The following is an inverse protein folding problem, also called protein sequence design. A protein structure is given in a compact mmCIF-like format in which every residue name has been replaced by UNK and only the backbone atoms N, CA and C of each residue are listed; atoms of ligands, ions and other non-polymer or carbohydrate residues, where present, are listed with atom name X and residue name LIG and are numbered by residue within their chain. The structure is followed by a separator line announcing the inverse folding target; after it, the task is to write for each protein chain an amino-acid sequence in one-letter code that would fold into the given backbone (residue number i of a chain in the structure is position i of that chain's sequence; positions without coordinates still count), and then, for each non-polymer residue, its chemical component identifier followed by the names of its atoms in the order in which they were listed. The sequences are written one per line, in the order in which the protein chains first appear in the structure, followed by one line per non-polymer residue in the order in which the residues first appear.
data_IF_030626473418
#
_entry.id   IF_030626473418
#
_cell.length_a   1.000
_cell.length_b   1.000
_cell.length_c   1.000
_cell.angle_alpha   90.00
_cell.angle_beta   90.00
_cell.angle_gamma   90.00
#
_symmetry.space_group_name_H-M   'P 1'
#
loop_
_entity.id
_entity.type
_entity.pdbx_description
1 polymer ?
#
# COMPACT_ATOMS: atom_id res chain seq x y z
N UNK A 1 -5.94 1.31 16.11
CA UNK A 1 -6.51 2.07 14.43
C UNK A 1 -7.80 1.24 14.44
N UNK A 2 -9.04 1.45 13.61
CA UNK A 2 -10.14 1.14 13.71
C UNK A 2 -10.18 0.09 12.05
N UNK A 3 -10.65 -0.44 11.76
CA UNK A 3 -10.72 -0.65 10.12
C UNK A 3 -9.50 -0.36 9.12
N UNK A 4 -8.92 -1.22 9.65
CA UNK A 4 -7.38 -0.75 9.43
C UNK A 4 -7.19 -1.76 7.78
N UNK A 5 -6.28 -1.00 7.22
CA UNK A 5 -6.36 -2.26 5.53
C UNK A 5 -4.42 -1.94 5.36
N UNK A 6 -4.36 -2.35 4.53
CA UNK A 6 -2.72 -1.91 4.21
C UNK A 6 -2.04 -3.26 3.97
N UNK A 7 -1.00 -3.08 3.48
CA UNK A 7 0.26 -4.35 3.44
C UNK A 7 0.65 -4.65 4.15
N UNK A 8 1.24 -5.66 4.05
CA UNK A 8 2.55 -6.65 4.78
C UNK A 8 3.79 -7.01 4.30
N UNK A 9 4.90 -6.19 4.08
CA UNK A 9 5.80 -6.02 2.99
C UNK A 9 7.16 -6.70 3.69
N UNK A 10 7.56 -7.78 3.00
CA UNK A 10 8.64 -8.49 3.44
C UNK A 10 9.75 -7.77 3.42
N UNK A 11 10.71 -7.32 4.13
CA UNK A 11 11.80 -6.54 4.54
C UNK A 11 12.66 -6.42 3.09
N UNK A 12 13.12 -5.33 2.37
CA UNK A 12 13.82 -5.45 1.38
C UNK A 12 14.29 -3.85 1.05
N UNK A 13 15.22 -3.36 0.54
CA UNK A 13 15.65 -2.21 -0.33
C UNK A 13 15.18 -1.75 -0.50
N UNK A 14 13.55 -1.86 -1.12
CA UNK A 14 12.96 -1.01 -1.88
C UNK A 14 11.70 -0.89 -0.82
N UNK A 15 11.97 -1.09 0.30
CA UNK A 15 10.45 -0.97 1.17
C UNK A 15 10.33 0.69 2.16
N UNK A 16 11.56 0.96 2.11
CA UNK A 16 11.28 2.64 2.36
C UNK A 16 10.84 3.31 1.13
N UNK A 17 10.94 2.77 -0.03
CA UNK A 17 10.90 3.62 -0.66
C UNK A 17 9.33 3.39 -1.37
N UNK A 18 9.01 2.54 -1.02
CA UNK A 18 7.23 2.01 -1.11
C UNK A 18 6.57 3.00 0.01
N UNK A 19 6.79 2.59 1.53
CA UNK A 19 6.60 3.25 2.27
C UNK A 19 6.52 4.80 1.97
N UNK A 20 7.83 5.54 1.48
CA UNK A 20 7.59 7.01 1.25
C UNK A 20 6.28 6.81 -0.26
N UNK A 21 6.10 6.34 -0.70
CA UNK A 21 5.36 6.27 -1.87
C UNK A 21 3.87 6.77 -1.38
N UNK A 22 4.13 5.78 -0.56
CA UNK A 22 2.21 5.52 0.39
C UNK A 22 1.89 6.58 0.75
N UNK A 23 3.19 7.34 1.98
CA UNK A 23 3.05 8.40 2.48
C UNK A 23 2.36 9.74 1.35
N UNK A 24 2.87 9.30 0.03
CA UNK A 24 3.04 11.13 -0.95
C UNK A 24 1.63 10.78 -1.43
N UNK A 25 0.84 9.60 -1.76
CA UNK A 25 -0.19 9.29 -2.24
C UNK A 25 -1.49 9.45 -1.24
N UNK A 26 -1.49 9.50 0.09
CA UNK A 26 -2.48 9.53 0.79
C UNK A 26 -2.27 10.72 1.80
N UNK A 27 -2.24 11.78 1.07
CA UNK A 27 -1.88 12.93 1.99
C UNK A 27 -3.15 13.44 3.32
N UNK A 28 -2.62 13.87 4.18
CA UNK A 28 -3.48 13.73 5.33
C UNK A 28 -4.21 12.96 5.98
N UNK A 29 -3.72 11.44 5.22
CA UNK A 29 -4.18 10.48 6.20
C UNK A 29 -3.12 9.39 6.78
N UNK A 30 -3.42 9.51 8.28
CA UNK A 30 -3.03 9.04 9.01
C UNK A 30 -1.81 7.32 8.20
N UNK A 31 -0.52 7.23 8.56
CA UNK A 31 -0.16 5.85 7.63
C UNK A 31 0.58 5.42 9.16
N UNK A 32 -0.13 4.17 9.20
CA UNK A 32 0.77 3.51 10.80
C UNK A 32 1.87 2.15 9.99
N UNK A 33 3.13 2.68 10.21
CA UNK A 33 4.56 1.83 10.00
C UNK A 33 4.89 1.02 10.94
N UNK A 34 4.23 -0.65 11.34
CA UNK A 34 4.99 -1.08 12.38
C UNK A 34 6.00 -2.26 11.51
N UNK A 35 7.60 -1.86 12.26
CA UNK A 35 8.31 -2.64 11.74
C UNK A 35 9.15 -3.65 12.80
N UNK A 36 8.62 -4.86 11.94
CA UNK A 36 9.15 -5.90 12.27
C UNK A 36 9.71 -7.02 12.57
N UNK A 37 10.93 -6.23 11.87
CA UNK A 37 12.23 -7.14 11.42
C UNK A 37 12.08 -7.47 9.94
N UNK A 38 11.32 -8.87 9.79
CA UNK A 38 11.40 -9.48 8.52
C UNK A 38 10.66 -8.71 7.74
N UNK A 39 9.56 -7.96 8.39
CA UNK A 39 8.64 -7.66 7.61
C UNK A 39 7.71 -6.03 8.05
N UNK A 40 7.25 -5.37 7.39
CA UNK A 40 6.72 -4.37 7.79
C UNK A 40 5.10 -4.12 7.84
N UNK A 41 4.51 -3.89 8.85
CA UNK A 41 2.84 -3.72 8.27
C UNK A 41 2.46 -2.32 8.34
N UNK A 42 2.15 -2.11 6.98
CA UNK A 42 1.26 -0.57 6.96
C UNK A 42 0.09 -0.30 7.07
N UNK A 43 -0.88 0.46 7.36
CA UNK A 43 -1.75 0.35 7.72
C UNK A 43 -2.69 1.84 7.72
N UNK A 44 -3.40 2.44 7.26
CA UNK A 44 -4.49 3.35 7.67
C UNK A 44 -5.99 2.67 7.84
N UNK A 45 -6.77 3.85 8.01
CA UNK A 45 -7.67 3.18 8.25
C UNK A 45 -8.60 4.00 7.16
N UNK A 46 -9.51 2.52 6.68
CA UNK A 46 -10.84 2.81 5.89
C UNK A 46 -10.11 2.85 4.24
N UNK A 47 -9.05 3.30 3.88
CA UNK A 47 -8.49 3.35 2.72
C UNK A 47 -7.02 3.66 2.33
N UNK A 48 -6.63 3.03 1.47
CA UNK A 48 -4.69 3.17 1.16
C UNK A 48 -4.77 3.02 -0.03
N UNK A 49 -3.70 3.57 -0.81
CA UNK A 49 -3.49 3.68 -2.04
C UNK A 49 -2.22 3.73 -2.34
N UNK A 50 -1.49 3.18 -3.24
CA UNK A 50 -0.48 3.92 -3.68
C UNK A 50 0.43 3.70 -5.32
N UNK A 51 0.66 4.21 -5.87
CA UNK A 51 0.49 4.72 -7.35
C UNK A 51 2.36 4.21 -8.00
N UNK A 52 1.88 3.54 -8.72
CA UNK A 52 3.63 3.10 -9.71
C UNK A 52 4.10 4.39 -10.07
N UNK A 53 3.64 5.93 -10.33
CA UNK A 53 4.10 6.78 -10.19
C UNK A 53 4.97 7.14 -8.52
N UNK A 54 4.32 7.31 -7.83
CA UNK A 54 5.16 7.79 -6.82
C UNK A 54 6.38 6.40 -6.14
N UNK A 55 5.64 5.43 -6.51
CA UNK A 55 6.84 4.36 -6.30
C UNK A 55 8.46 4.54 -7.01
N UNK A 56 8.00 5.11 -8.44
CA UNK A 56 9.30 5.21 -9.32
C UNK A 56 10.14 6.90 -8.71
N UNK A 57 9.23 7.32 -8.23
CA UNK A 57 10.16 8.56 -8.12
C UNK A 57 10.41 8.59 -6.62
N UNK A 58 10.03 7.93 -5.54
CA UNK A 58 11.24 7.45 -4.61
C UNK A 58 11.71 6.25 -4.48
N UNK A 59 11.44 5.48 -5.69
CA UNK A 59 12.94 4.52 -5.32
C UNK A 59 13.87 4.67 -6.76
N UNK A 60 13.70 5.77 -7.57
CA UNK A 60 14.60 6.26 -8.32
C UNK A 60 14.60 5.59 -10.05
N UNK A 61 13.77 4.58 -10.13
CA UNK A 61 14.16 3.48 -11.11
C UNK A 61 12.82 3.77 -11.76
N UNK A 62 12.44 2.40 -12.73
CA UNK A 62 11.05 2.44 -13.30
C UNK A 62 10.94 1.25 -12.53
N UNK A 63 9.45 0.79 -12.07
CA UNK A 63 9.06 -0.32 -11.59
C UNK A 63 7.77 -0.47 -12.27
N UNK A 64 7.53 -1.98 -11.89
CA UNK A 64 5.98 -2.39 -12.50
C UNK A 64 5.20 -2.55 -11.35
N UNK A 65 4.44 -2.61 -11.25
CA UNK A 65 3.22 -2.83 -9.85
C UNK A 65 3.37 -4.07 -9.67
N UNK A 66 3.52 -5.29 -10.73
CA UNK A 66 3.33 -6.28 -10.19
C UNK A 66 4.35 -6.78 -9.57
N UNK A 67 5.63 -6.08 -9.55
CA UNK A 67 6.72 -6.21 -8.60
C UNK A 67 6.28 -6.03 -7.11
N UNK A 68 5.30 -5.25 -6.75
CA UNK A 68 4.75 -5.54 -5.46
C UNK A 68 4.73 -6.68 -4.71
N UNK A 69 3.73 -7.27 -6.17
CA UNK A 69 2.96 -8.61 -5.80
C UNK A 69 3.66 -9.40 -4.69
N UNK A 70 5.13 -10.18 -4.97
CA UNK A 70 5.95 -10.72 -4.18
C UNK A 70 6.72 -10.14 -3.05
N UNK A 71 6.67 -9.23 -2.56
CA UNK A 71 7.27 -8.23 -1.77
C UNK A 71 5.99 -8.81 -0.93
N UNK A 72 4.51 -8.26 -1.09
CA UNK A 72 3.52 -8.13 -0.26
C UNK A 72 3.36 -9.97 0.01
N UNK A 73 3.57 -10.02 1.41
CA UNK A 73 2.93 -11.46 2.17
C UNK A 73 1.82 -11.79 2.39
N UNK A 74 0.71 -10.52 2.61
CA UNK A 74 -0.61 -10.54 3.22
C UNK A 74 -1.23 -8.99 3.41
N UNK A 75 -1.87 -8.94 3.46
CA UNK A 75 -2.59 -7.45 3.16
C UNK A 75 -4.55 -7.31 4.43
N UNK A 76 -4.35 -6.12 4.95
CA UNK A 76 -5.78 -6.08 4.96
C UNK A 76 -6.57 -5.47 4.35
N UNK A 77 -7.93 -5.66 4.23
CA UNK A 77 -8.61 -4.94 3.53
C UNK A 77 -9.23 -5.47 2.13
N UNK A 78 -9.75 -5.02 1.03
CA UNK A 78 -10.29 -5.60 0.03
C UNK A 78 -9.00 -4.89 -0.96
N UNK A 79 -8.55 -5.82 -1.81
CA UNK A 79 -7.45 -5.13 -2.57
C UNK A 79 -7.65 -4.96 -4.55
N UNK A 80 -7.41 -3.98 -5.39
CA UNK A 80 -7.60 -3.55 -6.31
C UNK A 80 -6.29 -3.02 -6.86
N UNK A 81 -6.09 -3.64 -8.26
CA UNK A 81 -4.69 -3.80 -8.32
C UNK A 81 -4.90 -3.46 -9.62
N UNK A 82 -4.33 -2.33 -10.48
CA UNK A 82 -4.17 -2.36 -11.77
C UNK A 82 -2.85 -2.22 -12.24
N UNK A 83 -1.95 -1.51 -13.39
CA UNK A 83 -0.85 -1.64 -13.89
C UNK A 83 -0.93 -0.30 -13.38
N UNK A 84 -1.32 0.95 -12.57
CA UNK A 84 -0.63 1.99 -11.93
C UNK A 84 -0.76 2.19 -11.29
N UNK A 85 -1.80 1.51 -10.00
CA UNK A 85 -1.90 1.78 -8.83
C UNK A 85 -2.50 0.59 -8.38
N UNK A 86 -2.18 0.50 -6.90
CA UNK A 86 -2.71 -0.88 -6.11
C UNK A 86 -3.55 -0.09 -4.93
N UNK A 87 -4.70 -0.50 -4.46
CA UNK A 87 -5.91 0.47 -3.44
C UNK A 87 -6.16 -0.85 -2.71
N UNK A 88 -6.23 -0.59 -1.36
CA UNK A 88 -6.76 -1.07 0.17
C UNK A 88 -7.98 -0.50 0.38
N UNK A 89 -9.48 -1.16 0.36
CA UNK A 89 -10.14 -0.18 0.94
C UNK A 89 -10.65 -1.69 2.48
N UNK A 90 -11.29 -1.02 3.11
CA UNK A 90 -11.93 -1.59 4.42
C UNK A 90 -12.98 -2.95 4.02
N UNK A 91 -14.15 -2.07 3.11
CA UNK A 91 -14.48 -2.98 2.34
C UNK A 91 -15.31 -2.07 0.97
N UNK A 92 -15.73 -3.03 0.25
CA UNK A 92 -15.95 -2.65 -1.36
C UNK A 92 -17.10 -1.64 -0.61
N UNK A 93 -16.75 -0.22 -1.47
CA UNK A 93 -17.45 0.88 -1.35
C UNK A 93 -18.54 0.25 -2.14
N UNK A 94 -20.04 0.02 -1.00
CA UNK A 94 -20.57 -0.59 -2.29
C UNK A 94 -21.90 0.83 -2.74
N UNK A 95 -21.84 0.61 -3.75
CA UNK A 95 -22.91 1.48 -4.05
C UNK A 95 -24.05 0.37 -3.73
N UNK A 96 -25.12 1.34 -3.28
CA UNK A 96 -26.21 1.23 -3.23
C UNK A 96 -26.28 0.55 -4.60
N UNK A 97 -26.56 -0.60 -3.95
CA UNK A 97 -27.22 -1.08 -5.33
C UNK A 97 -28.81 -0.94 -5.88
N UNK A 98 -28.64 -0.40 -6.04
CA UNK A 98 -29.45 -0.02 -6.82
C UNK A 98 -29.89 -0.97 -7.48
#
# INVERSE_FOLDING_TARGET
MKNAVGPVLRMSEDVEAVIAAIEDDNPGTEIEVIDRGAYVRIQAEQHMRVTRASIERNIGRTFEMRQLEPMMSAFAGRIKTTSEEISWSYKQQEEPVS
#
